data_IF_711411560270
#
_entry.id   IF_711411560270
#
_cell.length_a   1.000
_cell.length_b   1.000
_cell.length_c   1.000
_cell.angle_alpha   90.00
_cell.angle_beta   90.00
_cell.angle_gamma   90.00
#
_symmetry.space_group_name_H-M   'P 1'
#
loop_
_entity.id
_entity.type
_entity.pdbx_description
1 polymer ?
#
# COMPACT_ATOMS: atom_id res chain seq x y z
N UNK A 1 -15.27 -14.03 -2.50
CA UNK A 1 -14.72 -12.72 -1.99
C UNK A 1 -13.32 -12.26 -2.21
N UNK A 2 -12.92 -11.83 -3.52
CA UNK A 2 -11.38 -11.52 -3.89
C UNK A 2 -10.69 -11.22 -3.17
N UNK A 3 -10.56 -10.34 -2.46
CA UNK A 3 -10.37 -9.82 -1.21
C UNK A 3 -8.96 -10.38 0.31
N UNK A 4 -10.30 -11.86 -0.15
CA UNK A 4 -9.71 -12.70 1.09
C UNK A 4 -8.54 -13.25 0.90
N UNK A 5 -8.06 -13.14 -0.78
CA UNK A 5 -7.18 -14.27 -1.13
C UNK A 5 -5.70 -13.31 -0.89
N UNK A 6 -5.57 -12.01 -0.85
CA UNK A 6 -4.86 -11.12 -0.03
C UNK A 6 -4.30 -11.26 0.79
N UNK A 7 -5.70 -11.38 1.94
CA UNK A 7 -5.36 -11.28 3.13
C UNK A 7 -4.79 -12.87 3.84
N UNK A 8 -5.29 -13.53 2.89
CA UNK A 8 -4.84 -15.19 3.54
C UNK A 8 -3.17 -15.53 2.96
N UNK A 9 -2.68 -14.23 2.09
CA UNK A 9 -1.02 -14.86 1.43
C UNK A 9 -0.51 -13.81 2.08
N UNK A 10 -1.31 -12.55 2.54
CA UNK A 10 0.04 -11.71 3.82
C UNK A 10 0.35 -12.07 4.46
N UNK A 11 1.74 -11.95 5.01
CA UNK A 11 2.95 -12.73 6.15
C UNK A 11 3.55 -11.03 6.62
N UNK A 12 3.13 -10.71 7.61
CA UNK A 12 3.68 -10.01 8.25
C UNK A 12 5.24 -9.92 8.26
N UNK A 13 5.94 -11.15 8.57
CA UNK A 13 7.10 -10.86 8.13
C UNK A 13 8.02 -10.23 6.30
N UNK A 14 7.00 -11.30 5.85
CA UNK A 14 7.74 -10.35 4.35
C UNK A 14 7.37 -8.98 4.36
N UNK A 15 6.35 -8.86 5.15
CA UNK A 15 6.45 -7.31 4.61
C UNK A 15 7.15 -6.27 5.50
N UNK A 16 7.71 -6.54 6.39
CA UNK A 16 8.72 -6.10 7.57
C UNK A 16 9.91 -6.04 6.77
N UNK A 17 10.27 -7.17 5.92
CA UNK A 17 11.30 -7.58 4.90
C UNK A 17 11.44 -6.44 3.77
N UNK A 18 9.85 -6.45 3.39
CA UNK A 18 10.06 -5.88 2.02
C UNK A 18 9.89 -3.78 2.72
N UNK A 19 9.41 -3.39 3.57
CA UNK A 19 9.58 -2.07 4.31
C UNK A 19 10.75 -1.85 4.60
N UNK A 20 11.68 -2.70 5.63
CA UNK A 20 12.88 -2.21 5.60
C UNK A 20 14.03 -2.16 4.31
N UNK A 21 14.08 -2.99 2.90
CA UNK A 21 14.09 -2.89 1.60
C UNK A 21 13.79 -1.65 1.54
N UNK A 22 12.66 -1.10 1.12
CA UNK A 22 12.26 0.19 0.56
C UNK A 22 12.99 1.59 1.43
N UNK A 23 12.64 1.29 2.99
CA UNK A 23 13.48 2.52 3.48
C UNK A 23 14.98 2.42 3.47
N UNK A 24 15.78 1.56 3.38
CA UNK A 24 17.04 1.92 2.63
C UNK A 24 17.08 1.61 1.50
N UNK A 25 16.06 2.30 0.56
CA UNK A 25 16.39 3.25 -0.59
C UNK A 25 16.43 4.53 -0.70
N UNK A 26 16.73 5.34 0.66
CA UNK A 26 16.80 6.22 1.56
C UNK A 26 15.26 7.56 0.27
N UNK A 27 14.23 6.77 -0.01
CA UNK A 27 13.19 7.24 -0.26
C UNK A 27 12.25 8.76 0.49
N UNK A 28 11.97 9.83 -0.48
CA UNK A 28 11.42 10.68 0.78
C UNK A 28 10.19 10.07 0.74
N UNK A 29 9.13 10.40 1.89
CA UNK A 29 8.15 9.81 2.16
C UNK A 29 7.10 11.09 3.08
N UNK A 30 5.80 10.70 2.81
CA UNK A 30 4.97 12.02 2.92
C UNK A 30 4.14 10.84 3.70
N UNK A 31 3.47 10.71 5.32
CA UNK A 31 2.31 9.66 5.67
C UNK A 31 1.18 10.37 5.12
N UNK A 32 1.04 12.43 4.90
CA UNK A 32 0.20 12.87 4.32
C UNK A 32 0.39 13.15 2.68
N UNK A 33 -0.38 11.99 2.11
CA UNK A 33 -1.18 12.42 0.38
C UNK A 33 -2.10 13.13 -0.03
N UNK A 34 -1.80 14.15 0.03
CA UNK A 34 -3.10 15.05 -0.23
C UNK A 34 -3.73 15.11 0.93
N UNK A 35 -5.20 15.04 1.04
CA UNK A 35 -6.29 14.71 2.30
C UNK A 35 -6.06 13.65 2.88
N UNK A 36 -5.24 12.53 2.28
CA UNK A 36 -5.48 11.33 3.05
C UNK A 36 -4.21 10.93 4.01
N UNK A 37 -4.74 10.17 5.59
CA UNK A 37 -3.71 10.28 6.21
C UNK A 37 -3.06 8.59 6.22
N UNK A 38 -1.89 8.30 6.00
CA UNK A 38 -1.48 6.89 5.50
C UNK A 38 -0.89 6.29 7.28
N UNK A 39 -0.79 5.19 7.68
CA UNK A 39 0.30 4.25 8.51
C UNK A 39 1.55 4.77 7.44
N UNK A 40 2.48 4.91 8.16
CA UNK A 40 4.10 5.04 8.23
C UNK A 40 4.71 4.19 6.85
N UNK A 41 4.01 2.76 7.39
CA UNK A 41 4.47 1.76 6.33
C UNK A 41 4.24 1.69 5.51
N UNK A 42 2.93 2.11 4.89
CA UNK A 42 2.10 2.08 3.42
C UNK A 42 2.99 3.73 2.96
N UNK A 43 3.50 4.60 3.79
CA UNK A 43 3.68 5.62 3.10
C UNK A 43 4.82 5.38 2.72
N UNK A 44 6.05 5.04 3.33
CA UNK A 44 7.21 4.57 2.60
C UNK A 44 7.19 3.94 1.34
N UNK A 45 6.35 3.08 1.50
CA UNK A 45 6.14 1.48 0.13
C UNK A 45 5.17 2.18 -0.84
N UNK A 46 4.51 3.16 -0.51
CA UNK A 46 3.59 3.62 -1.67
C UNK A 46 4.76 4.84 -2.45
N UNK A 47 5.40 5.75 -1.75
CA UNK A 47 6.34 6.41 -1.96
C UNK A 47 7.65 6.08 -2.84
N UNK A 48 7.98 4.80 -2.33
CA UNK A 48 9.41 3.95 -3.09
C UNK A 48 8.40 3.58 -4.22
N UNK A 49 7.00 3.21 -3.91
CA UNK A 49 6.90 2.41 -5.62
C UNK A 49 6.36 3.29 -6.96
N UNK A 50 5.58 4.44 -6.43
CA UNK A 50 5.43 5.45 -7.63
C UNK A 50 5.77 6.85 -7.18
N UNK A 51 6.52 7.27 -6.11
CA UNK A 51 6.54 8.60 -5.88
C UNK A 51 5.71 8.92 -5.28
N UNK A 52 5.86 10.43 -4.67
CA UNK A 52 4.61 11.20 -3.80
C UNK A 52 3.27 11.44 -4.65
N UNK A 53 3.74 12.08 -6.30
CA UNK A 53 2.26 12.31 -6.77
C UNK A 53 1.92 11.43 -7.26
N UNK A 54 1.96 10.13 -8.36
CA UNK A 54 1.60 9.27 -8.45
C UNK A 54 1.31 8.07 -7.30
N UNK A 55 1.46 8.08 -6.41
CA UNK A 55 0.84 7.84 -4.97
C UNK A 55 -0.18 8.12 -4.67
N UNK A 56 -0.21 9.37 -4.55
CA UNK A 56 -1.78 10.53 -4.30
C UNK A 56 -2.73 9.72 -5.13
N UNK A 57 -2.00 9.79 -6.83
CA UNK A 57 -3.54 9.56 -8.18
C UNK A 57 -4.11 8.36 -7.67
N UNK A 58 -2.99 7.27 -7.43
CA UNK A 58 -3.25 5.42 -7.50
C UNK A 58 -4.11 5.40 -6.14
N UNK A 59 -3.68 6.09 -5.29
CA UNK A 59 -5.02 6.03 -4.11
C UNK A 59 -6.13 6.56 -4.29
N UNK A 60 -6.46 7.34 -5.40
CA UNK A 60 -8.13 7.64 -6.26
C UNK A 60 -7.96 7.10 -7.10
N UNK A 61 -7.38 6.44 -7.73
CA UNK A 61 -7.99 5.26 -8.50
C UNK A 61 -8.70 4.11 -8.14
N UNK A 62 -9.74 3.81 -9.29
CA UNK A 62 -10.55 2.55 -9.39
C UNK A 62 -9.16 0.98 -9.59
N UNK A 63 -9.10 0.49 -8.87
CA UNK A 63 -7.76 -1.04 -8.81
C UNK A 63 -8.89 -2.00 -9.06
N UNK A 64 -8.48 -2.32 -10.15
CA UNK A 64 -9.71 -3.81 -10.58
C UNK A 64 -8.92 -5.11 -9.46
N UNK A 65 -7.80 -4.95 -9.57
CA UNK A 65 -7.25 -6.54 -8.10
C UNK A 65 -7.89 -6.32 -6.85
N UNK A 66 -8.15 -5.29 -6.25
CA UNK A 66 -9.17 -4.63 -5.20
C UNK A 66 -10.46 -4.74 -5.57
N UNK A 67 -10.72 -5.84 -6.60
CA UNK A 67 -12.60 -5.39 -7.09
C UNK A 67 -13.19 -3.99 -7.20
N UNK A 68 -12.40 -3.47 -8.07
CA UNK A 68 -12.71 -2.16 -8.49
C UNK A 68 -13.27 -0.65 -7.60
N UNK A 69 -12.96 -1.46 -5.96
CA UNK A 69 -12.47 -0.07 -4.98
C UNK A 69 -11.26 0.74 -5.33
N UNK A 70 -11.28 2.45 -4.55
CA UNK A 70 -9.69 2.55 -4.30
C UNK A 70 -9.09 2.48 -2.72
N UNK A 71 -8.10 2.38 -3.12
CA UNK A 71 -6.90 1.78 -2.10
C UNK A 71 -7.17 2.50 -0.93
N UNK A 72 -7.60 3.90 -0.63
CA UNK A 72 -8.35 4.70 0.26
C UNK A 72 -9.04 4.10 1.32
N UNK A 73 -9.97 3.83 0.71
CA UNK A 73 -11.45 2.99 1.16
C UNK A 73 -10.72 2.25 1.68
N UNK A 74 -9.37 1.30 1.93
CA UNK A 74 -9.19 0.06 2.55
C UNK A 74 -8.43 0.86 3.78
N UNK A 75 -7.96 1.51 4.14
CA UNK A 75 -7.37 2.57 5.05
C UNK A 75 -8.16 2.59 6.55
N UNK A 76 -9.33 2.44 6.42
CA UNK A 76 -10.11 2.76 7.19
C UNK A 76 -10.00 1.77 8.94
N UNK A 77 -9.68 0.68 8.49
CA UNK A 77 -9.35 -0.27 9.27
C UNK A 77 -8.04 -1.99 9.41
N UNK A 78 -7.57 -2.16 9.98
CA UNK A 78 -6.45 -2.80 10.40
C UNK A 78 -6.74 -3.74 8.89
N UNK A 79 -7.76 -4.78 8.61
CA UNK A 79 -7.88 -5.84 7.77
C UNK A 79 -7.73 -5.31 6.14
N UNK A 80 -8.32 -4.05 5.58
CA UNK A 80 -7.90 -3.32 4.47
C UNK A 80 -6.37 -2.80 4.57
N UNK A 81 -6.16 -2.19 5.78
CA UNK A 81 -3.98 -2.34 5.49
C UNK A 81 -3.59 -3.50 5.41
N UNK A 82 -3.86 -3.98 5.84
CA UNK A 82 -3.38 -5.77 5.55
C UNK A 82 -3.68 -6.12 4.06
N UNK A 83 -4.48 -6.13 3.29
CA UNK A 83 -4.99 -5.96 2.14
C UNK A 83 -4.08 -5.41 1.33
N UNK A 84 -4.25 -4.05 1.61
CA UNK A 84 -3.00 -3.26 0.68
C UNK A 84 -1.49 -3.55 0.97
N UNK A 85 -1.61 -3.91 1.80
CA UNK A 85 0.01 -4.59 1.85
C UNK A 85 0.22 -5.70 1.42
N UNK A 86 -0.31 -6.19 1.03
CA UNK A 86 -0.63 -7.63 0.36
C UNK A 86 0.01 -7.20 -0.94
N UNK A 87 -1.43 -5.92 -1.65
CA UNK A 87 -1.39 -6.19 -2.98
C UNK A 87 0.06 -5.28 -3.24
N UNK A 88 0.59 -4.09 -2.56
CA UNK A 88 1.60 -3.98 -3.02
C UNK A 88 3.18 -4.14 -2.89
N UNK A 89 3.19 -5.49 -2.27
CA UNK A 89 4.11 -6.73 -2.53
C UNK A 89 3.98 -7.22 -3.75
N UNK A 90 2.66 -7.52 -4.48
CA UNK A 90 2.67 -8.46 -5.41
C UNK A 90 2.30 -7.03 -7.11
N UNK A 91 2.62 -5.86 -6.85
CA UNK A 91 3.02 -5.41 -7.50
C UNK A 91 4.23 -5.42 -8.43
N UNK A 92 4.20 -5.72 -9.73
CA UNK A 92 5.35 -6.08 -10.45
C UNK A 92 6.42 -4.65 -10.18
N UNK A 93 7.56 -4.47 -10.13
CA UNK A 93 8.67 -3.43 -10.14
C UNK A 93 8.51 -2.80 -11.68
#
# INVERSE_FOLDING_TARGET
>A
MELDVFLKAYKEENWKDYLEFCRGANVDYKTQLGEITLPEDIAVVLCYRFGENEATKWLHKQVPALGNIQPKELLSNERGQNILRAVLMRLPD
#
